data_IF_705976751211
#
_entry.id   IF_705976751211
#
_cell.length_a   1.000
_cell.length_b   1.000
_cell.length_c   1.000
_cell.angle_alpha   90.00
_cell.angle_beta   90.00
_cell.angle_gamma   90.00
#
_symmetry.space_group_name_H-M   'P 1'
#
loop_
_entity.id
_entity.type
_entity.pdbx_description
1 polymer ?
#
# COMPACT_ATOMS: atom_id res chain seq x y z
N UNK A 1 -74.22 -13.85 26.46
CA UNK A 1 -74.83 -13.09 27.10
C UNK A 1 -73.73 -11.88 27.08
N UNK A 2 -73.76 -10.77 26.46
CA UNK A 2 -73.77 -8.96 26.70
C UNK A 2 -74.02 -8.47 27.89
N UNK A 3 -74.35 -7.44 28.04
CA UNK A 3 -72.96 -6.36 27.50
C UNK A 3 -72.18 -5.76 29.12
N UNK A 4 -71.98 -4.49 28.88
CA UNK A 4 -71.52 -3.33 29.71
C UNK A 4 -70.42 -2.90 31.05
N UNK A 5 -69.40 -2.36 30.94
CA UNK A 5 -69.65 -0.71 30.45
C UNK A 5 -68.01 -0.10 30.20
N UNK A 6 -68.24 0.82 29.51
CA UNK A 6 -67.16 1.56 29.45
C UNK A 6 -66.59 3.06 30.33
N UNK A 7 -66.18 2.99 30.73
CA UNK A 7 -65.73 4.77 31.38
C UNK A 7 -64.41 5.19 30.39
N UNK A 8 -64.76 5.98 29.89
CA UNK A 8 -63.91 7.60 29.04
C UNK A 8 -63.65 8.29 30.15
N UNK A 9 -62.46 8.67 30.53
CA UNK A 9 -61.55 9.70 31.11
C UNK A 9 -61.28 10.67 29.74
N UNK A 10 -61.37 11.96 30.13
CA UNK A 10 -60.99 12.50 28.63
C UNK A 10 -59.94 13.34 30.16
N UNK A 11 -58.74 13.44 29.19
CA UNK A 11 -57.70 14.04 30.17
C UNK A 11 -57.31 15.20 28.98
N UNK A 12 -57.66 16.20 29.62
CA UNK A 12 -57.75 17.75 28.73
C UNK A 12 -55.57 18.03 28.86
N UNK A 13 -54.98 18.14 27.76
CA UNK A 13 -53.43 18.34 28.25
C UNK A 13 -54.00 20.19 28.26
N UNK A 14 -53.22 20.96 29.35
CA UNK A 14 -52.97 22.34 30.10
C UNK A 14 -51.81 22.14 28.80
N UNK A 15 -52.27 23.56 27.87
CA UNK A 15 -51.21 23.75 27.24
C UNK A 15 -50.10 24.74 28.10
N UNK A 16 -49.46 24.67 28.15
CA UNK A 16 -47.90 24.93 29.02
C UNK A 16 -47.16 26.14 27.37
N UNK A 17 -46.97 27.27 27.95
CA UNK A 17 -46.48 28.21 26.87
C UNK A 17 -45.11 27.76 26.38
N UNK A 18 -44.63 27.21 25.35
CA UNK A 18 -43.65 26.66 24.83
C UNK A 18 -42.51 28.38 24.41
N UNK A 19 -41.98 28.99 25.75
CA UNK A 19 -40.72 29.36 24.86
C UNK A 19 -40.14 29.57 23.93
N UNK A 20 -40.44 29.62 23.01
CA UNK A 20 -39.47 29.59 22.02
C UNK A 20 -37.70 30.58 22.93
N UNK A 21 -36.87 29.39 22.26
CA UNK A 21 -35.74 29.85 22.41
C UNK A 21 -35.05 30.53 21.85
N UNK A 22 -34.97 31.90 21.42
CA UNK A 22 -34.33 31.99 20.23
C UNK A 22 -32.93 31.33 20.64
N UNK A 23 -32.25 30.75 19.90
CA UNK A 23 -31.18 30.12 19.43
C UNK A 23 -30.81 31.08 18.52
N UNK A 24 -29.67 32.18 19.38
CA UNK A 24 -29.20 33.32 18.61
C UNK A 24 -28.26 32.52 16.93
N UNK A 25 -28.89 32.06 16.03
CA UNK A 25 -28.24 31.39 15.20
C UNK A 25 -27.17 32.36 14.55
N UNK A 26 -26.11 32.84 15.31
CA UNK A 26 -24.74 33.30 14.35
C UNK A 26 -24.71 32.33 13.54
N UNK A 27 -25.13 33.23 12.02
CA UNK A 27 -25.03 32.25 11.04
C UNK A 27 -23.59 31.39 10.90
N UNK A 28 -23.92 30.60 10.93
CA UNK A 28 -22.33 29.26 10.53
C UNK A 28 -22.60 29.37 8.76
N UNK A 29 -21.24 30.64 8.87
CA UNK A 29 -21.19 30.67 7.35
C UNK A 29 -20.31 29.56 6.50
N UNK A 30 -21.39 29.04 6.17
CA UNK A 30 -20.80 27.80 5.27
C UNK A 30 -19.75 27.95 4.33
N UNK A 31 -18.57 28.30 4.31
CA UNK A 31 -17.48 28.62 3.50
C UNK A 31 -17.52 27.31 2.24
N UNK A 32 -17.98 27.37 1.22
CA UNK A 32 -17.73 25.99 0.47
C UNK A 32 -16.14 25.82 0.18
N UNK A 33 -15.96 24.81 0.19
CA UNK A 33 -14.57 24.13 -0.23
C UNK A 33 -14.03 24.61 -1.60
N UNK A 34 -12.53 25.11 -1.13
CA UNK A 34 -11.97 25.69 -2.76
C UNK A 34 -11.92 23.97 -3.72
N UNK A 35 -11.67 24.60 -4.70
CA UNK A 35 -11.07 23.23 -5.73
C UNK A 35 -9.81 22.31 -5.08
N UNK A 36 -8.71 22.63 -5.19
CA UNK A 36 -8.04 22.41 -4.30
C UNK A 36 -8.55 21.18 -2.90
N UNK A 37 -9.45 22.25 -2.39
CA UNK A 37 -9.93 20.59 -1.08
C UNK A 37 -10.90 19.48 -1.39
N UNK A 38 -11.36 20.38 -2.56
CA UNK A 38 -12.64 18.97 -3.51
C UNK A 38 -11.87 18.06 -3.99
N UNK A 39 -10.80 18.40 -4.69
CA UNK A 39 -9.93 17.63 -5.65
C UNK A 39 -9.23 16.44 -4.40
N UNK A 40 -8.54 16.96 -3.19
CA UNK A 40 -8.20 16.12 -2.39
C UNK A 40 -9.13 15.10 -1.75
N UNK A 41 -10.45 15.17 -1.71
CA UNK A 41 -11.36 15.03 -1.00
C UNK A 41 -11.66 13.88 -2.35
N UNK A 42 -11.32 14.24 -3.02
CA UNK A 42 -11.81 12.82 -4.39
C UNK A 42 -11.29 12.03 -4.83
N UNK A 43 -9.75 12.52 -4.75
CA UNK A 43 -8.40 11.82 -4.45
C UNK A 43 -8.59 10.63 -3.11
N UNK A 44 -8.69 10.98 -1.99
CA UNK A 44 -8.96 10.07 -0.67
C UNK A 44 -10.21 9.11 -0.87
N UNK A 45 -11.14 9.60 -1.63
CA UNK A 45 -12.52 8.88 -1.58
C UNK A 45 -11.55 7.50 -2.41
N UNK A 46 -11.26 7.90 -3.92
CA UNK A 46 -10.71 7.25 -4.96
C UNK A 46 -9.63 6.10 -4.20
N UNK A 47 -8.99 6.40 -3.29
CA UNK A 47 -7.89 5.60 -2.84
C UNK A 47 -8.64 4.68 -1.95
N UNK A 48 -9.63 5.11 -1.12
CA UNK A 48 -10.12 4.38 -0.34
C UNK A 48 -11.55 3.54 -1.12
N UNK A 49 -11.97 3.37 -2.29
CA UNK A 49 -12.36 3.14 -3.16
C UNK A 49 -11.47 2.24 -3.86
N UNK A 50 -10.56 1.97 -4.46
CA UNK A 50 -9.61 0.99 -5.03
C UNK A 50 -9.01 -0.11 -4.07
N UNK A 51 -8.61 0.52 -2.82
CA UNK A 51 -8.61 -0.35 -1.67
C UNK A 51 -9.87 -1.54 -1.41
N UNK A 52 -10.59 -1.05 -1.09
CA UNK A 52 -12.03 -1.81 -1.20
C UNK A 52 -12.47 -2.12 -2.15
N UNK A 53 -12.06 -2.08 -3.45
CA UNK A 53 -12.17 -2.86 -4.23
C UNK A 53 -11.28 -3.89 -4.66
N UNK A 54 -10.05 -3.88 -4.56
CA UNK A 54 -8.88 -5.00 -4.34
C UNK A 54 -9.12 -5.66 -3.09
N UNK A 55 -9.91 -5.78 -2.63
CA UNK A 55 -10.36 -6.00 -1.06
C UNK A 55 -8.48 -6.74 -0.38
N UNK A 56 -7.70 -5.66 -0.30
CA UNK A 56 -6.81 -5.76 0.31
C UNK A 56 -6.45 -5.11 1.90
N UNK A 57 -7.62 -4.72 2.49
CA UNK A 57 -8.03 -5.07 3.70
C UNK A 57 -7.80 -6.23 4.61
N UNK A 58 -8.72 -7.02 4.01
CA UNK A 58 -8.76 -8.57 4.15
C UNK A 58 -7.78 -9.21 4.12
N UNK A 59 -6.99 -8.72 3.79
CA UNK A 59 -5.40 -9.79 3.56
C UNK A 59 -4.20 -8.88 4.30
N UNK A 60 -4.88 -7.77 5.34
CA UNK A 60 -3.72 -7.08 6.14
C UNK A 60 -2.73 -6.34 5.47
N UNK A 61 -2.98 -5.70 4.24
CA UNK A 61 -2.06 -4.60 3.34
C UNK A 61 -2.74 -3.44 4.37
N UNK A 62 -1.87 -2.67 4.94
CA UNK A 62 -2.26 -1.54 5.54
C UNK A 62 -2.86 -0.28 4.76
N UNK A 63 -3.84 0.39 5.24
CA UNK A 63 -4.24 1.74 4.10
C UNK A 63 -3.03 2.87 4.04
N UNK A 64 -2.24 3.19 5.29
CA UNK A 64 -1.48 3.91 5.28
C UNK A 64 -0.21 3.55 4.13
N UNK A 65 -0.21 2.10 4.12
CA UNK A 65 0.56 1.53 3.42
C UNK A 65 0.09 1.60 2.02
N UNK A 66 -1.10 1.21 1.47
CA UNK A 66 -1.15 1.59 -0.11
C UNK A 66 -1.50 2.70 -0.16
N UNK A 67 -1.85 3.57 0.75
CA UNK A 67 -1.57 5.28 0.04
C UNK A 67 -0.33 5.38 -0.61
N UNK A 68 0.52 5.33 0.29
CA UNK A 68 2.09 5.75 0.33
C UNK A 68 2.57 4.71 -1.09
N UNK A 69 1.82 3.74 -1.56
CA UNK A 69 2.42 2.83 -2.81
C UNK A 69 2.18 3.03 -3.79
N UNK A 70 0.59 4.19 -3.80
CA UNK A 70 -0.39 4.75 -4.69
C UNK A 70 0.24 6.05 -5.15
N UNK A 71 0.49 6.45 -4.04
CA UNK A 71 1.31 7.61 -4.13
C UNK A 71 2.47 7.94 -5.21
N UNK A 72 3.19 7.17 -4.30
CA UNK A 72 4.55 7.19 -5.55
C UNK A 72 4.56 6.15 -6.97
N UNK A 73 3.54 5.13 -7.02
CA UNK A 73 3.01 4.72 -8.49
C UNK A 73 2.56 5.89 -9.23
N UNK A 74 2.11 6.81 -8.63
CA UNK A 74 1.32 7.95 -9.72
C UNK A 74 2.24 8.53 -9.67
N UNK A 75 2.82 9.23 -8.90
CA UNK A 75 4.37 10.07 -9.26
C UNK A 75 5.18 9.57 -10.23
N UNK A 76 5.32 8.14 -10.05
CA UNK A 76 6.73 7.25 -11.43
C UNK A 76 6.01 7.73 -12.48
N UNK A 77 4.45 7.63 -12.65
CA UNK A 77 3.80 7.12 -13.69
C UNK A 77 3.65 8.91 -14.40
N UNK A 78 3.48 10.22 -14.07
CA UNK A 78 4.26 11.26 -14.25
C UNK A 78 5.43 11.58 -14.91
N UNK A 79 6.31 10.95 -14.20
CA UNK A 79 7.87 11.19 -15.10
C UNK A 79 7.85 10.10 -16.09
N UNK A 80 6.99 9.86 -16.67
CA UNK A 80 7.11 8.39 -17.55
C UNK A 80 8.38 7.52 -17.41
N UNK A 81 8.41 6.88 -15.88
CA UNK A 81 9.07 5.74 -15.81
C UNK A 81 9.07 4.48 -15.64
N UNK A 82 7.67 4.06 -15.74
CA UNK A 82 6.20 3.16 -15.44
C UNK A 82 6.49 2.51 -16.91
N UNK A 83 6.23 1.56 -17.65
CA UNK A 83 5.84 0.86 -18.19
C UNK A 83 4.23 0.90 -18.48
N UNK A 84 3.62 0.42 -19.54
CA UNK A 84 2.10 0.49 -20.16
C UNK A 84 1.42 -0.61 -18.71
N UNK A 85 2.17 -1.98 -18.22
CA UNK A 85 1.59 -2.36 -17.26
C UNK A 85 1.14 -1.69 -15.94
N UNK A 86 -0.18 -1.58 -15.47
CA UNK A 86 -0.85 -1.02 -14.29
C UNK A 86 -0.94 -1.69 -13.50
N UNK A 87 0.66 -2.35 -13.26
CA UNK A 87 0.89 -2.78 -11.48
C UNK A 87 1.77 -2.19 -10.98
N UNK A 88 0.98 -2.52 -9.68
CA UNK A 88 1.64 -2.26 -8.20
C UNK A 88 2.30 -3.43 -7.27
N UNK A 89 3.78 -3.73 -6.95
CA UNK A 89 4.34 -4.50 -6.15
C UNK A 89 4.08 -3.71 -4.71
N UNK A 90 3.76 -4.43 -3.33
CA UNK A 90 3.96 -3.93 -2.05
C UNK A 90 4.11 -4.74 -1.51
N UNK A 91 5.54 -4.43 -0.46
CA UNK A 91 6.03 -5.01 0.52
C UNK A 91 6.23 -4.38 1.62
N UNK A 92 5.31 -4.96 3.10
CA UNK A 92 5.33 -4.23 4.15
C UNK A 92 6.05 -4.85 4.93
N UNK A 93 7.11 -4.78 5.19
CA UNK A 93 8.33 -5.25 6.34
C UNK A 93 7.95 -5.10 8.11
N UNK A 94 6.98 -3.92 7.78
CA UNK A 94 6.74 -3.77 9.39
C UNK A 94 5.95 -5.35 9.94
N UNK A 95 5.22 -5.51 8.77
CA UNK A 95 4.79 -7.56 9.37
C UNK A 95 5.96 -8.21 9.77
N UNK A 96 5.71 -9.41 10.43
CA UNK A 96 6.65 -10.03 10.32
C UNK A 96 6.91 -11.45 9.11
N UNK A 97 8.49 -11.69 9.38
CA UNK A 97 8.84 -12.43 7.92
C UNK A 97 7.76 -14.16 7.80
N UNK A 98 7.34 -14.17 8.87
CA UNK A 98 5.95 -15.60 8.94
C UNK A 98 5.17 -15.14 8.63
N UNK A 99 4.31 -14.01 8.23
CA UNK A 99 3.23 -13.93 7.40
C UNK A 99 3.10 -13.29 5.99
N UNK A 100 2.47 -13.47 5.10
CA UNK A 100 2.25 -12.86 3.41
C UNK A 100 2.06 -11.63 3.91
N UNK A 101 4.00 -10.97 3.04
CA UNK A 101 3.67 -9.17 3.37
C UNK A 101 3.97 -8.62 2.21
N UNK A 102 3.84 -9.63 0.90
CA UNK A 102 3.85 -8.86 -0.16
C UNK A 102 2.48 -9.43 -1.23
N UNK A 103 2.48 -8.18 -1.48
CA UNK A 103 1.26 -7.91 -2.91
C UNK A 103 1.31 -7.45 -4.11
N UNK A 104 0.92 -8.24 -4.87
CA UNK A 104 1.18 -7.48 -6.62
C UNK A 104 -0.28 -7.00 -7.13
N UNK A 105 -0.68 -5.87 -6.93
CA UNK A 105 -1.69 -5.28 -7.72
C UNK A 105 -1.94 -5.12 -9.18
N UNK A 106 -2.79 -5.85 -9.65
CA UNK A 106 -3.51 -5.44 -10.65
C UNK A 106 -4.49 -4.11 -11.04
N UNK A 107 -4.22 -2.96 -10.94
CA UNK A 107 -4.79 -1.59 -10.61
C UNK A 107 -6.08 -1.68 -11.60
N UNK A 108 -5.56 -1.88 -13.09
CA UNK A 108 -6.81 -2.05 -13.96
C UNK A 108 -7.66 -2.92 -13.92
N UNK A 109 -7.28 -4.17 -13.49
CA UNK A 109 -7.94 -5.08 -13.24
C UNK A 109 -8.95 -5.21 -11.87
N UNK A 110 -8.63 -4.51 -11.01
CA UNK A 110 -8.74 -4.18 -9.41
C UNK A 110 -8.63 -5.80 -8.52
N UNK A 111 -7.61 -6.21 -9.00
CA UNK A 111 -7.06 -7.70 -8.72
C UNK A 111 -6.13 -7.48 -7.89
N UNK A 112 -5.66 -8.21 -6.83
CA UNK A 112 -4.35 -8.92 -6.48
C UNK A 112 -4.09 -10.27 -6.64
N UNK A 113 -3.11 -10.04 -7.87
CA UNK A 113 -3.04 -11.09 -8.35
C UNK A 113 -1.72 -11.61 -7.48
N UNK A 114 -0.90 -11.88 -6.57
CA UNK A 114 -0.50 -12.48 -5.73
C UNK A 114 -0.55 -11.63 -4.74
N UNK A 115 -0.51 -12.36 -3.14
CA UNK A 115 -0.44 -12.37 -1.80
C UNK A 115 0.23 -13.44 -1.18
N UNK A 116 1.84 -13.32 -0.83
CA UNK A 116 2.70 -14.58 -0.35
C UNK A 116 4.34 -13.30 0.44
N UNK A 117 4.59 -14.65 0.84
CA UNK A 117 5.61 -14.36 1.58
C UNK A 117 7.09 -14.25 0.73
N UNK A 118 7.64 -12.94 1.75
CA UNK A 118 8.69 -12.81 1.23
C UNK A 118 9.73 -12.41 2.15
N UNK A 119 11.24 -12.74 1.78
CA UNK A 119 12.36 -12.99 2.77
C UNK A 119 13.33 -11.27 2.72
N UNK A 120 13.61 -10.60 3.69
CA UNK A 120 14.43 -9.38 3.90
C UNK A 120 16.13 -9.94 3.87
N UNK A 121 16.70 -8.79 4.03
CA UNK A 121 17.87 -8.83 4.05
C UNK A 121 18.36 -8.87 5.91
N UNK A 122 19.74 -10.02 5.38
CA UNK A 122 20.11 -10.81 7.32
C UNK A 122 20.09 -9.24 8.33
N UNK A 123 20.77 -8.16 7.93
CA UNK A 123 20.87 -7.11 8.45
C UNK A 123 20.04 -6.40 9.35
N UNK A 124 18.82 -6.49 8.50
CA UNK A 124 17.19 -5.51 8.54
C UNK A 124 16.42 -6.37 9.99
N UNK A 125 17.28 -7.50 10.44
CA UNK A 125 16.61 -7.66 11.47
C UNK A 125 16.33 -9.81 11.43
N UNK A 126 15.37 -9.83 12.29
CA UNK A 126 14.83 -11.72 12.42
C UNK A 126 13.84 -11.61 12.27
N UNK A 127 12.49 -11.71 12.72
CA UNK A 127 11.61 -11.90 12.05
C UNK A 127 10.68 -10.67 12.13
N UNK A 128 11.11 -9.57 12.52
CA UNK A 128 10.44 -7.88 12.30
C UNK A 128 12.03 -7.90 11.61
N UNK A 129 11.86 -6.53 11.10
CA UNK A 129 13.17 -5.94 10.22
C UNK A 129 13.27 -4.28 11.53
N UNK A 130 14.23 -4.03 11.56
CA UNK A 130 14.35 -2.61 12.32
C UNK A 130 15.03 -1.72 11.55
N UNK A 131 16.18 -2.01 10.95
CA UNK A 131 17.06 -1.03 10.45
C UNK A 131 17.06 -1.35 8.63
N UNK A 132 17.41 -0.73 8.09
CA UNK A 132 17.68 -0.53 6.67
C UNK A 132 19.18 0.31 5.72
N UNK A 133 19.45 -0.11 4.75
CA UNK A 133 20.90 0.55 4.11
C UNK A 133 20.80 0.36 3.11
N UNK A 134 21.02 1.97 2.43
CA UNK A 134 21.90 1.71 1.38
C UNK A 134 23.14 1.75 0.55
N UNK A 135 23.81 1.45 2.04
CA UNK A 135 25.23 1.27 1.65
C UNK A 135 25.47 -0.14 1.20
N UNK A 136 26.80 -0.21 0.43
CA UNK A 136 27.24 -1.06 -0.23
C UNK A 136 27.63 -2.47 0.92
N UNK A 137 27.59 -3.78 0.41
CA UNK A 137 27.89 -4.91 1.91
C UNK A 137 27.40 -4.44 3.04
N UNK A 138 25.74 -3.88 3.23
CA UNK A 138 25.56 -4.17 4.27
C UNK A 138 24.74 -5.35 4.90
N UNK A 139 24.26 -5.58 3.67
CA UNK A 139 23.41 -6.76 3.47
C UNK A 139 21.51 -6.76 4.34
N UNK A 140 21.30 -5.96 4.43
CA UNK A 140 20.21 -5.13 4.78
C UNK A 140 19.43 -4.52 3.28
N UNK A 141 18.39 -4.65 3.89
CA UNK A 141 17.36 -4.61 2.87
C UNK A 141 17.35 -2.79 2.41
N UNK A 142 16.68 -2.22 1.19
CA UNK A 142 17.00 -0.55 1.47
C UNK A 142 15.01 -0.19 1.20
N UNK A 143 14.49 0.59 2.12
CA UNK A 143 13.28 1.09 2.18
C UNK A 143 12.93 2.21 0.78
N UNK A 144 11.88 2.25 0.12
CA UNK A 144 11.40 3.17 -0.87
C UNK A 144 11.55 1.86 -2.05
N UNK A 145 10.71 3.32 -3.27
CA UNK A 145 10.24 2.97 -4.47
C UNK A 145 11.28 2.40 -5.34
N UNK A 146 10.99 1.27 -6.24
CA UNK A 146 11.98 0.70 -7.29
C UNK A 146 11.12 0.43 -8.82
N UNK A 147 12.09 0.92 -9.67
CA UNK A 147 11.41 0.59 -11.10
C UNK A 147 12.22 -1.02 -11.22
N UNK A 148 10.93 -1.92 -12.20
CA UNK A 148 11.74 -3.01 -12.22
C UNK A 148 12.77 -3.19 -13.88
N UNK A 149 13.21 -3.99 -13.94
CA UNK A 149 13.95 -4.43 -15.02
C UNK A 149 14.16 -5.35 -15.76
N UNK A 150 15.04 -5.37 -16.89
CA UNK A 150 15.47 -6.39 -17.80
C UNK A 150 15.46 -7.83 -16.29
N UNK A 151 15.38 -9.07 -16.85
CA UNK A 151 15.56 -10.23 -16.45
C UNK A 151 17.03 -10.54 -16.32
N UNK A 152 17.66 -11.38 -15.52
CA UNK A 152 18.64 -12.09 -15.74
C UNK A 152 19.06 -13.76 -14.94
N UNK A 153 19.81 -14.38 -15.48
CA UNK A 153 20.42 -15.38 -14.43
C UNK A 153 21.40 -15.31 -13.55
N UNK A 154 21.62 -15.56 -12.77
CA UNK A 154 22.80 -15.91 -11.87
C UNK A 154 22.77 -16.95 -10.63
N UNK A 155 23.65 -16.57 -9.90
CA UNK A 155 23.36 -17.33 -8.53
C UNK A 155 22.63 -18.38 -8.21
N UNK A 156 21.37 -17.32 -8.10
CA UNK A 156 20.20 -17.76 -7.65
C UNK A 156 19.14 -18.12 -8.26
N UNK A 157 19.58 -18.57 -10.00
CA UNK A 157 18.82 -18.43 -11.14
C UNK A 157 18.29 -17.30 -11.45
N UNK A 158 16.69 -17.32 -11.92
CA UNK A 158 16.07 -16.42 -13.14
C UNK A 158 16.15 -15.76 -12.00
N UNK A 159 16.65 -14.42 -12.01
CA UNK A 159 16.10 -12.77 -10.87
C UNK A 159 15.85 -11.89 -12.08
N UNK A 160 15.35 -10.82 -11.05
CA UNK A 160 14.69 -9.64 -11.91
C UNK A 160 15.32 -8.64 -10.97
N UNK A 161 15.87 -7.77 -11.90
CA UNK A 161 16.86 -6.16 -11.76
C UNK A 161 15.80 -5.11 -10.96
N UNK A 162 16.66 -4.76 -10.09
CA UNK A 162 15.39 -3.69 -8.93
C UNK A 162 16.61 -2.11 -9.43
N UNK A 163 15.88 -1.12 -10.32
CA UNK A 163 16.57 0.08 -10.01
C UNK A 163 15.68 0.74 -8.86
N UNK A 164 16.39 0.62 -8.26
CA UNK A 164 15.90 2.26 -6.43
C UNK A 164 15.81 4.39 -7.12
N UNK A 165 15.07 4.34 -6.78
CA UNK A 165 14.66 5.76 -7.44
C UNK A 165 14.46 6.35 -6.52
N UNK A 166 15.00 6.12 -5.31
CA UNK A 166 14.72 6.96 -4.07
C UNK A 166 16.25 7.43 -3.38
N UNK A 167 16.72 8.70 -4.13
CA UNK A 167 17.56 8.76 -3.68
C UNK A 167 18.24 8.69 -1.65
N UNK A 168 19.54 8.45 -1.45
CA UNK A 168 20.01 8.13 -0.60
C UNK A 168 19.24 6.96 0.07
N UNK A 169 18.43 6.77 0.45
CA UNK A 169 17.43 5.11 0.75
C UNK A 169 17.68 3.58 -0.29
N UNK A 170 17.36 3.67 -1.41
CA UNK A 170 17.95 3.20 -2.26
C UNK A 170 18.48 2.89 -3.61
N UNK A 171 18.90 4.32 -4.06
CA UNK A 171 19.95 4.46 -4.97
C UNK A 171 21.07 3.66 -5.54
N UNK A 172 21.47 2.91 -4.78
CA UNK A 172 23.15 2.00 -4.59
C UNK A 172 21.94 0.59 -5.18
N UNK A 173 21.24 0.02 -5.47
CA UNK A 173 20.24 -1.08 -5.52
C UNK A 173 21.15 -2.03 -6.05
N UNK A 174 21.31 -1.49 -7.66
CA UNK A 174 21.99 -1.78 -8.92
C UNK A 174 23.58 -2.35 -8.24
N UNK A 175 24.07 -1.12 -8.26
CA UNK A 175 25.45 -1.07 -8.08
C UNK A 175 25.65 -2.24 -6.67
N UNK A 176 24.20 -3.10 -5.52
CA UNK A 176 24.32 -3.73 -4.97
C UNK A 176 24.10 -5.08 -5.25
N UNK A 177 23.87 -5.40 -6.62
CA UNK A 177 23.06 -6.77 -6.91
C UNK A 177 21.77 -6.94 -6.50
N UNK A 178 20.97 -5.64 -6.36
CA UNK A 178 19.50 -6.03 -5.30
C UNK A 178 18.97 -6.33 -6.13
N UNK A 179 18.03 -8.07 -6.31
CA UNK A 179 17.47 -8.66 -7.12
C UNK A 179 15.82 -8.92 -6.52
N UNK A 180 15.07 -9.12 -7.46
CA UNK A 180 13.83 -10.11 -7.01
C UNK A 180 14.67 -11.47 -7.16
N UNK A 181 14.36 -12.60 -6.67
CA UNK A 181 14.59 -13.81 -7.06
C UNK A 181 13.84 -15.08 -5.99
N UNK A 182 13.92 -16.14 -6.27
CA UNK A 182 13.52 -17.58 -5.56
C UNK A 182 14.46 -17.95 -4.85
N UNK A 183 14.13 -17.88 -3.46
CA UNK A 183 15.06 -18.91 -2.26
C UNK A 183 14.01 -19.85 -1.69
N UNK A 184 15.08 -21.29 -1.57
CA UNK A 184 14.38 -22.41 -0.61
C UNK A 184 13.98 -22.25 0.56
N UNK A 185 14.39 -20.56 1.43
CA UNK A 185 14.08 -20.23 2.77
C UNK A 185 13.10 -19.64 2.88
N UNK A 186 12.23 -19.53 1.68
CA UNK A 186 11.08 -18.73 1.72
C UNK A 186 9.68 -19.84 1.62
N UNK A 187 9.67 -20.34 2.53
CA UNK A 187 8.41 -21.17 2.95
C UNK A 187 7.76 -21.64 4.30
N UNK A 188 6.51 -21.93 4.57
CA UNK A 188 5.96 -21.92 5.35
C UNK A 188 6.63 -23.14 6.17
N UNK A 189 6.94 -24.18 5.37
CA UNK A 189 8.03 -25.15 6.01
C UNK A 189 9.27 -24.84 6.96
N UNK A 190 9.93 -23.50 6.32
CA UNK A 190 11.10 -23.22 7.00
C UNK A 190 10.84 -22.13 8.07
N UNK A 191 9.36 -21.89 7.92
CA UNK A 191 8.66 -21.11 9.31
C UNK A 191 8.71 -22.32 10.07
N UNK A 192 8.15 -23.13 10.28
CA UNK A 192 7.29 -24.10 11.10
C UNK A 192 8.95 -24.50 11.68
N UNK A 193 10.39 -24.70 11.25
CA UNK A 193 11.03 -25.80 11.92
C UNK A 193 11.99 -24.28 12.48
N UNK A 194 11.79 -23.09 11.66
CA UNK A 194 12.73 -22.07 12.62
C UNK A 194 12.65 -21.01 12.95
N UNK A 195 10.93 -20.94 13.14
CA UNK A 195 10.42 -19.80 13.90
C UNK A 195 10.36 -18.54 13.22
N UNK A 196 11.17 -18.47 11.57
CA UNK A 196 10.80 -17.38 11.18
C UNK A 196 11.55 -17.83 9.32
N UNK A 197 11.47 -17.01 8.43
CA UNK A 197 11.98 -17.13 6.98
C UNK A 197 13.44 -16.84 7.07
N UNK A 198 14.19 -17.44 6.20
CA UNK A 198 15.27 -17.44 6.10
C UNK A 198 15.51 -15.76 5.20
N UNK A 199 17.18 -15.41 5.16
CA UNK A 199 17.65 -13.80 5.01
C UNK A 199 18.36 -13.82 3.51
N UNK A 200 18.26 -13.01 3.26
CA UNK A 200 18.57 -12.78 2.13
C UNK A 200 19.98 -11.74 2.42
N UNK A 201 20.98 -11.17 1.20
CA UNK A 201 21.89 -10.23 1.50
C UNK A 201 21.38 -8.74 0.96
N UNK A 202 19.77 -8.39 1.19
CA UNK A 202 19.17 -7.04 0.84
C UNK A 202 18.19 -7.38 0.10
N UNK A 203 18.37 -8.20 -0.86
CA UNK A 203 17.43 -8.68 -1.93
C UNK A 203 15.44 -9.17 -1.40
N UNK A 204 14.84 -8.86 -2.07
CA UNK A 204 13.29 -9.36 -1.85
C UNK A 204 13.31 -10.85 -2.31
N UNK A 205 13.40 -11.62 -1.32
CA UNK A 205 13.74 -13.28 -1.97
C UNK A 205 12.21 -13.91 -1.59
N UNK A 206 11.86 -14.91 -2.71
CA UNK A 206 10.43 -15.03 -3.33
C UNK A 206 10.32 -16.50 -3.01
N UNK A 207 8.78 -17.24 -2.41
CA UNK A 207 8.56 -18.67 -2.42
C UNK A 207 9.31 -19.56 -3.87
N UNK A 208 9.86 -20.61 -3.81
CA UNK A 208 10.23 -21.21 -5.11
C UNK A 208 9.07 -21.30 -5.90
N UNK A 209 8.17 -21.86 -5.52
CA UNK A 209 7.02 -22.21 -6.19
C UNK A 209 6.15 -20.95 -7.12
N UNK A 210 6.51 -19.89 -6.67
CA UNK A 210 5.83 -18.42 -6.93
C UNK A 210 6.86 -17.54 -7.73
N UNK A 211 7.94 -17.34 -7.92
CA UNK A 211 9.17 -16.67 -8.02
C UNK A 211 8.78 -16.47 -9.03
N UNK A 212 8.67 -17.79 -10.14
CA UNK A 212 9.06 -17.32 -11.95
C UNK A 212 7.56 -16.32 -12.41
N UNK A 213 6.46 -17.06 -11.80
CA UNK A 213 5.81 -16.16 -12.47
C UNK A 213 5.14 -14.68 -11.61
N UNK A 214 5.80 -14.42 -10.71
CA UNK A 214 5.76 -12.95 -10.24
C UNK A 214 6.71 -12.21 -10.80
N UNK A 215 7.79 -12.76 -11.57
CA UNK A 215 8.38 -11.94 -12.12
C UNK A 215 8.30 -11.95 -13.65
N UNK A 216 7.66 -12.97 -14.54
CA UNK A 216 6.84 -12.72 -15.37
C UNK A 216 5.90 -11.04 -15.62
N UNK A 217 5.25 -11.46 -14.27
CA UNK A 217 4.09 -10.30 -14.29
C UNK A 217 4.61 -9.00 -14.06
N UNK A 218 6.03 -8.85 -13.24
CA UNK A 218 6.15 -7.38 -12.76
C UNK A 218 7.41 -7.36 -13.52
N UNK A 219 7.78 -7.69 -14.69
CA UNK A 219 9.35 -7.30 -15.40
C UNK A 219 8.40 -6.50 -15.95
N UNK A 220 9.39 -5.66 -16.81
CA UNK A 220 9.13 -4.25 -17.77
C UNK A 220 8.74 -3.03 -17.18
N UNK A 221 9.62 -2.63 -16.52
CA UNK A 221 9.15 -1.03 -15.27
C UNK A 221 8.14 -0.57 -14.69
N UNK A 222 7.41 -2.09 -13.78
CA UNK A 222 6.38 -1.79 -12.90
C UNK A 222 7.27 -1.23 -11.51
N UNK A 223 5.98 -0.32 -10.84
CA UNK A 223 6.28 -0.21 -9.83
C UNK A 223 6.62 -1.05 -8.34
N UNK A 224 7.44 -0.86 -7.39
CA UNK A 224 7.45 -1.98 -6.26
C UNK A 224 7.89 -1.08 -5.62
N UNK A 225 7.21 -1.22 -4.16
CA UNK A 225 7.09 -0.53 -2.97
C UNK A 225 7.41 -1.06 -1.95
N UNK A 226 8.93 -0.68 -1.36
CA UNK A 226 9.16 -1.49 -0.02
C UNK A 226 8.95 -0.86 1.26
N UNK A 227 7.61 -0.97 2.23
CA UNK A 227 7.73 -0.31 2.89
C UNK A 227 8.42 -0.85 4.35
N UNK A 228 8.44 0.32 5.38
CA UNK A 228 9.75 -0.69 6.89
C UNK A 228 9.23 0.44 7.80
N UNK A 229 9.81 0.08 8.99
CA UNK A 229 9.59 0.86 9.87
C UNK A 229 10.28 2.59 10.30
N UNK A 230 11.09 2.72 9.49
CA UNK A 230 12.10 3.87 9.04
C UNK A 230 11.09 4.84 9.62
N UNK A 231 10.86 6.20 10.69
CA UNK A 231 9.99 6.86 10.84
C UNK A 231 10.59 8.07 9.94
N UNK A 232 11.97 8.15 9.75
CA UNK A 232 12.83 9.20 8.78
C UNK A 232 12.38 8.70 7.62
N UNK A 233 11.70 7.66 6.88
CA UNK A 233 11.58 7.71 5.24
C UNK A 233 11.16 8.68 5.07
N UNK A 234 11.88 9.00 3.49
CA UNK A 234 11.15 10.55 3.20
C UNK A 234 11.37 9.96 1.38
N UNK A 235 10.46 10.81 0.54
CA UNK A 235 10.77 10.27 -0.61
C UNK A 235 10.30 11.41 -1.78
N UNK A 236 11.12 11.84 -2.46
CA UNK A 236 10.42 12.73 -3.49
C UNK A 236 8.76 11.98 -3.97
N UNK A 237 8.74 11.07 -4.23
CA UNK A 237 7.26 10.70 -4.90
C UNK A 237 6.34 10.23 -4.02
N UNK A 238 6.24 10.24 -2.98
CA UNK A 238 5.68 11.09 -1.87
C UNK A 238 4.64 11.92 -1.96
N UNK A 239 4.81 13.07 -3.26
CA UNK A 239 4.23 14.04 -3.33
C UNK A 239 2.93 13.76 -3.55
N UNK A 240 1.92 14.12 -3.28
CA UNK A 240 0.36 14.24 -3.36
C UNK A 240 0.03 15.17 -3.95
N UNK A 241 0.20 16.19 -4.47
CA UNK A 241 -0.02 17.18 -5.18
C UNK A 241 0.46 16.91 -6.67
N UNK A 242 1.33 16.21 -7.05
CA UNK A 242 1.30 15.32 -8.27
C UNK A 242 0.84 13.91 -8.58
N UNK A 243 0.97 13.06 -7.15
CA UNK A 243 -0.49 12.10 -7.24
C UNK A 243 -2.06 12.66 -7.94
N UNK A 244 -2.39 13.41 -6.88
CA UNK A 244 -3.91 14.24 -7.26
C UNK A 244 -3.64 14.60 -8.87
N UNK A 245 -3.04 15.15 -9.33
CA UNK A 245 -2.57 15.43 -10.38
C UNK A 245 -2.85 14.58 -11.89
N UNK A 246 -1.80 13.86 -11.80
CA UNK A 246 -1.69 12.77 -12.25
C UNK A 246 -3.14 11.55 -12.31
N UNK A 247 -4.02 11.83 -11.33
CA UNK A 247 -5.15 10.49 -11.06
C UNK A 247 -6.10 11.43 -12.05
N UNK A 248 -6.31 12.55 -11.61
CA UNK A 248 -7.31 13.21 -12.46
C UNK A 248 -6.96 13.63 -14.20
N UNK A 249 -5.58 13.89 -14.71
CA UNK A 249 -5.56 13.50 -15.79
C UNK A 249 -5.68 12.42 -16.52
N UNK A 250 -5.41 11.34 -15.88
CA UNK A 250 -5.76 9.73 -16.14
C UNK A 250 -7.59 9.46 -16.56
N UNK A 251 -8.27 10.43 -15.93
CA UNK A 251 -9.67 10.00 -15.97
C UNK A 251 -10.09 10.95 -17.04
N UNK A 252 -9.16 12.20 -17.64
CA UNK A 252 -10.10 13.20 -18.71
C UNK A 252 -9.52 12.45 -19.83
N UNK A 253 -8.33 11.58 -20.13
CA UNK A 253 -8.51 10.40 -21.69
C UNK A 253 -9.66 8.75 -21.61
N UNK A 254 -10.18 8.94 -20.75
CA UNK A 254 -11.33 7.91 -20.59
C UNK A 254 -12.61 8.43 -21.29
#
# INVERSE_FOLDING_TARGET
>A
MLPFMASLFMATPLATPIKSTMANTKGVEVKMPTEKEMETAFFDQRLHDLYRDLNVEQQGLRFEVFEKAMTGYLNLRSENKLGEKQLLTVVDFEKPSTEKRLWVLDLENKEVKFHTLVAHGRNSGENLTSTFSNENESNMSSLGFYVTQDEYIGKHGRSLKLDGVDEGYNSNALARSVVMHGADYVSEEFVRQYGRLGRSLGCPALPMDQYAQIIDEVGGKTCLFLNGSDTNYSSKYLNQDVALSTLVSVNQMI
#
